data_IF_281120027518
#
_entry.id   IF_281120027518
#
_cell.length_a   1.000
_cell.length_b   1.000
_cell.length_c   1.000
_cell.angle_alpha   90.00
_cell.angle_beta   90.00
_cell.angle_gamma   90.00
#
_symmetry.space_group_name_H-M   'P 1'
#
loop_
_entity.id
_entity.type
_entity.pdbx_description
1 polymer ?
#
# COMPACT_ATOMS: atom_id res chain seq x y z
N UNK A 1 19.04 9.85 17.17
CA UNK A 1 18.45 8.36 17.45
C UNK A 1 19.27 7.44 17.99
N UNK A 2 18.53 7.06 18.88
CA UNK A 2 19.48 5.88 20.32
C UNK A 2 19.02 4.77 20.07
N UNK A 3 18.41 3.98 19.15
CA UNK A 3 17.98 2.43 18.37
C UNK A 3 17.95 2.55 17.29
N UNK A 4 18.47 1.31 16.54
CA UNK A 4 18.13 0.97 14.85
C UNK A 4 17.01 1.44 14.78
N UNK A 5 15.53 1.00 15.43
CA UNK A 5 14.34 0.63 15.79
C UNK A 5 13.66 2.06 15.44
N UNK A 6 14.42 3.25 16.59
CA UNK A 6 13.64 4.33 16.08
C UNK A 6 14.19 4.63 14.57
N UNK A 7 15.61 5.19 14.30
CA UNK A 7 16.24 5.44 13.12
C UNK A 7 14.85 5.31 12.33
N UNK A 8 14.75 3.69 12.05
CA UNK A 8 14.06 3.11 10.91
C UNK A 8 12.66 3.78 10.82
N UNK A 9 12.06 3.59 11.99
CA UNK A 9 10.64 4.35 12.27
C UNK A 9 10.65 5.48 11.71
N UNK A 10 11.78 6.57 12.64
CA UNK A 10 11.85 8.10 11.61
C UNK A 10 12.03 8.35 9.89
N UNK A 11 12.80 7.37 9.36
CA UNK A 11 12.56 7.23 8.01
C UNK A 11 11.70 7.01 7.46
N UNK A 12 11.35 5.89 7.80
CA UNK A 12 9.93 6.05 7.65
C UNK A 12 8.78 6.75 7.71
N UNK A 13 8.74 7.53 8.57
CA UNK A 13 7.61 9.09 8.46
C UNK A 13 7.96 9.31 7.84
N UNK A 14 9.64 10.26 7.86
CA UNK A 14 10.03 10.73 6.76
C UNK A 14 9.65 11.03 5.33
N UNK A 15 9.62 9.62 5.19
CA UNK A 15 8.87 9.14 3.32
C UNK A 15 7.16 9.25 3.52
N UNK A 16 6.53 8.78 4.44
CA UNK A 16 5.78 9.44 4.45
C UNK A 16 4.91 10.79 4.57
N UNK A 17 5.83 11.56 5.34
CA UNK A 17 5.42 13.11 4.75
C UNK A 17 5.94 13.26 3.63
N UNK A 18 6.95 13.28 3.39
CA UNK A 18 7.56 13.54 1.23
C UNK A 18 6.66 13.28 0.70
N UNK A 19 5.69 12.08 0.86
CA UNK A 19 4.76 11.40 -0.26
C UNK A 19 3.80 12.67 0.06
N UNK A 20 3.07 12.42 1.22
CA UNK A 20 2.12 13.47 1.31
C UNK A 20 1.91 15.15 0.79
N UNK A 21 3.47 16.03 1.31
CA UNK A 21 3.95 17.11 0.33
C UNK A 21 3.42 16.86 -0.81
N UNK A 22 4.33 15.95 -1.65
CA UNK A 22 4.18 15.75 -2.95
C UNK A 22 2.70 15.56 -3.41
N UNK A 23 1.98 14.73 -2.96
CA UNK A 23 0.57 14.69 -2.93
C UNK A 23 -0.13 16.07 -2.60
N UNK A 24 0.24 16.65 -1.86
CA UNK A 24 -0.56 17.85 -1.51
C UNK A 24 -0.04 19.24 -2.55
N UNK A 25 1.35 18.84 -3.41
CA UNK A 25 1.91 20.23 -4.33
C UNK A 25 0.99 19.77 -5.55
N UNK A 26 0.47 18.59 -6.04
CA UNK A 26 0.01 18.31 -7.22
C UNK A 26 -1.22 18.30 -6.94
N UNK A 27 -2.19 18.20 -8.42
CA UNK A 27 -3.94 18.36 -8.67
C UNK A 27 -4.03 17.15 -9.03
N UNK A 28 -3.03 16.41 -10.23
CA UNK A 28 -3.20 15.04 -10.45
C UNK A 28 -2.60 13.85 -9.71
N UNK A 29 -2.60 14.28 -8.70
CA UNK A 29 -1.83 12.59 -7.77
C UNK A 29 -2.42 11.88 -7.16
N UNK A 30 -2.21 10.65 -6.89
CA UNK A 30 -2.94 9.85 -6.23
C UNK A 30 -2.56 8.71 -5.14
N UNK A 31 -3.31 9.26 -3.87
CA UNK A 31 -2.42 8.19 -3.04
C UNK A 31 -3.60 6.94 -3.02
N UNK A 32 -2.82 5.74 -2.49
CA UNK A 32 -3.17 4.48 -2.80
C UNK A 32 -2.90 3.64 -1.30
N UNK A 33 -3.95 2.82 -0.45
CA UNK A 33 -3.74 1.90 0.24
C UNK A 33 -3.39 0.48 -1.04
N UNK A 34 -2.16 0.40 -0.32
CA UNK A 34 -1.71 -1.88 -1.13
C UNK A 34 -3.03 -2.54 -0.74
N UNK A 35 -3.83 -2.28 0.09
CA UNK A 35 -4.74 -3.62 0.69
C UNK A 35 -6.26 -3.48 -0.40
N UNK A 36 -6.05 -2.57 -0.74
CA UNK A 36 -7.15 -2.20 -2.08
C UNK A 36 -6.89 -2.25 -3.03
N UNK A 37 -5.75 -2.48 -3.57
CA UNK A 37 -4.89 -1.89 -4.69
C UNK A 37 -5.61 -2.78 -5.77
N UNK A 38 -5.73 -4.26 -5.49
CA UNK A 38 -6.76 -4.91 -6.24
C UNK A 38 -8.05 -4.80 -6.87
N UNK A 39 -8.94 -4.07 -5.90
CA UNK A 39 -9.58 -3.89 -6.10
C UNK A 39 -10.49 -1.90 -7.16
N UNK A 40 -9.17 -1.13 -6.33
CA UNK A 40 -9.70 0.44 -6.70
C UNK A 40 -8.38 0.26 -8.26
N UNK A 41 -7.73 -0.95 -9.00
CA UNK A 41 -7.20 -0.81 -10.30
C UNK A 41 -7.70 -0.49 -11.74
N UNK A 42 -9.11 -1.30 -11.38
CA UNK A 42 -9.74 -1.15 -12.97
C UNK A 42 -10.68 0.40 -12.86
N UNK A 43 -11.33 0.48 -11.58
CA UNK A 43 -12.01 1.49 -11.99
C UNK A 43 -10.84 3.04 -11.70
N UNK A 44 -10.77 3.24 -10.52
CA UNK A 44 -10.13 4.66 -10.05
C UNK A 44 -8.50 4.91 -10.70
N UNK A 45 -8.16 3.53 -10.68
CA UNK A 45 -6.73 4.08 -11.44
C UNK A 45 -6.73 4.48 -12.91
N UNK A 46 -6.81 2.75 -13.75
CA UNK A 46 -7.20 2.69 -15.21
C UNK A 46 -8.44 3.81 -15.72
N UNK A 47 -9.65 3.69 -14.91
CA UNK A 47 -10.63 4.19 -15.45
C UNK A 47 -11.10 5.91 -14.79
N UNK A 48 -10.88 6.23 -13.47
CA UNK A 48 -10.98 7.88 -13.28
C UNK A 48 -9.63 8.22 -13.75
N UNK A 49 -8.52 7.72 -12.87
CA UNK A 49 -7.27 8.86 -12.73
C UNK A 49 -6.57 8.79 -14.26
N UNK A 50 -6.23 7.77 -15.17
CA UNK A 50 -5.63 7.48 -16.55
C UNK A 50 -7.24 7.69 -17.76
N UNK A 51 -8.07 7.75 -16.98
CA UNK A 51 -9.47 7.85 -18.16
C UNK A 51 -9.14 7.06 -19.05
N UNK A 52 -9.08 5.80 -18.79
CA UNK A 52 -8.72 4.79 -19.92
C UNK A 52 -10.09 3.77 -19.74
N UNK A 53 -10.84 4.27 -20.89
CA UNK A 53 -12.48 2.96 -21.35
C UNK A 53 -12.06 1.57 -21.09
N UNK A 54 -12.64 1.25 -19.88
CA UNK A 54 -12.40 -0.06 -19.81
C UNK A 54 -14.53 -0.97 -19.51
N UNK A 55 -14.56 -1.86 -20.92
CA UNK A 55 -15.48 -2.64 -20.61
C UNK A 55 -15.32 -3.60 -19.21
N UNK A 56 -16.62 -4.33 -19.22
CA UNK A 56 -16.62 -4.98 -18.19
C UNK A 56 -15.93 -6.47 -18.32
N UNK A 57 -15.69 -7.15 -19.48
CA UNK A 57 -14.91 -7.88 -19.87
C UNK A 57 -13.46 -7.40 -19.35
N UNK A 58 -12.81 -6.43 -19.78
CA UNK A 58 -11.32 -5.69 -19.24
C UNK A 58 -11.34 -5.43 -17.88
N UNK A 59 -12.26 -5.55 -17.00
CA UNK A 59 -12.19 -4.77 -15.64
C UNK A 59 -11.89 -6.45 -15.09
N UNK A 60 -12.83 -7.42 -15.62
CA UNK A 60 -12.59 -9.07 -15.20
C UNK A 60 -11.15 -9.72 -15.07
N UNK A 61 -11.07 -9.36 -16.82
CA UNK A 61 -9.37 -9.58 -16.88
C UNK A 61 -8.42 -9.29 -15.84
N UNK A 62 -8.74 -7.92 -15.57
CA UNK A 62 -7.65 -7.71 -14.60
C UNK A 62 -7.63 -7.73 -13.48
N UNK A 63 -8.94 -8.02 -12.65
CA UNK A 63 -9.45 -8.20 -11.49
C UNK A 63 -8.49 -9.54 -11.18
N UNK A 64 -8.85 -10.82 -12.17
CA UNK A 64 -8.44 -11.46 -12.61
C UNK A 64 -6.56 -12.02 -12.35
N UNK A 65 -5.87 -11.34 -13.42
CA UNK A 65 -4.70 -11.09 -12.95
C UNK A 65 -3.76 -10.13 -11.41
N UNK A 66 -5.11 -9.46 -10.90
CA UNK A 66 -4.71 -8.56 -10.05
C UNK A 66 -4.40 -9.48 -8.47
N UNK A 67 -4.78 -10.59 -8.92
CA UNK A 67 -5.31 -11.90 -7.46
C UNK A 67 -3.63 -12.27 -8.12
N UNK A 68 -3.06 -12.39 -8.76
CA UNK A 68 -1.55 -13.31 -9.23
C UNK A 68 -0.27 -12.89 -8.79
N UNK A 69 -0.15 -13.60 -7.51
CA UNK A 69 1.19 -12.90 -6.90
C UNK A 69 2.35 -13.24 -7.21
N UNK A 70 3.17 -12.64 -7.68
CA UNK A 70 4.22 -12.32 -8.66
C UNK A 70 5.77 -12.82 -8.07
N UNK A 71 5.79 -13.34 -6.49
CA UNK A 71 6.37 -13.57 -5.82
C UNK A 71 6.71 -15.45 -6.01
N UNK A 72 6.36 -15.50 -7.04
CA UNK A 72 6.61 -17.27 -7.48
C UNK A 72 8.45 -17.61 -7.56
N UNK A 73 8.78 -17.86 -7.06
CA UNK A 73 10.37 -18.66 -7.33
C UNK A 73 9.84 -19.41 -8.74
N UNK A 74 10.48 -19.31 -9.83
CA UNK A 74 10.78 -21.13 -10.87
C UNK A 74 10.66 -21.80 -10.07
N UNK A 75 9.96 -22.78 -10.64
CA UNK A 75 9.78 -24.09 -9.82
C UNK A 75 9.10 -23.85 -8.29
N UNK A 76 8.63 -23.15 -7.86
CA UNK A 76 6.90 -23.64 -7.19
C UNK A 76 5.89 -23.31 -8.15
N UNK A 77 5.14 -24.21 -7.31
CA UNK A 77 3.82 -24.51 -7.84
C UNK A 77 2.82 -23.00 -7.60
N UNK A 78 2.43 -22.24 -8.48
CA UNK A 78 2.11 -21.31 -8.65
C UNK A 78 1.13 -21.15 -7.26
N UNK A 79 1.86 -19.74 -6.24
CA UNK A 79 1.01 -19.59 -4.75
C UNK A 79 0.14 -19.35 -5.00
N UNK A 80 -1.06 -19.85 -4.62
CA UNK A 80 -2.79 -19.48 -4.67
C UNK A 80 -2.73 -17.83 -4.22
N UNK A 81 -3.85 -17.95 -4.48
CA UNK A 81 -4.37 -16.11 -3.99
C UNK A 81 -3.51 -15.47 -2.76
N UNK A 82 -3.28 -14.00 -3.31
CA UNK A 82 -2.42 -13.14 -2.35
C UNK A 82 -2.86 -13.17 -0.91
N UNK A 83 -2.39 -14.05 -0.12
CA UNK A 83 -2.32 -13.86 1.27
C UNK A 83 -2.04 -12.77 1.98
N UNK A 84 -2.60 -12.11 2.57
CA UNK A 84 -1.73 -11.03 3.22
C UNK A 84 -1.24 -11.31 4.50
N UNK A 85 0.21 -10.69 4.88
CA UNK A 85 1.15 -11.18 5.75
C UNK A 85 1.28 -10.01 7.14
N UNK A 86 0.43 -8.85 6.54
CA UNK A 86 0.69 -8.14 7.51
C UNK A 86 0.39 -8.21 8.95
N UNK A 87 -0.92 -8.89 9.10
CA UNK A 87 -1.17 -9.33 10.52
C UNK A 87 -0.22 -10.00 11.64
N UNK A 88 0.29 -11.24 10.86
CA UNK A 88 1.63 -12.08 11.27
C UNK A 88 2.33 -10.84 11.42
N UNK A 89 2.95 -10.16 11.08
CA UNK A 89 4.01 -9.67 10.80
C UNK A 89 4.09 -8.41 12.43
N UNK A 90 2.93 -7.91 12.56
CA UNK A 90 2.76 -6.94 13.09
C UNK A 90 2.24 -7.92 14.70
N UNK A 91 1.87 -9.08 14.71
CA UNK A 91 1.60 -9.84 16.27
C UNK A 91 3.26 -10.54 16.32
N UNK A 92 4.31 -10.67 15.53
CA UNK A 92 5.40 -10.92 15.59
C UNK A 92 6.73 -10.07 15.84
N UNK A 93 6.26 -8.39 15.69
CA UNK A 93 7.07 -7.36 15.80
C UNK A 93 7.58 -7.34 17.21
N UNK A 94 8.63 -7.00 17.80
CA UNK A 94 9.33 -6.96 18.95
C UNK A 94 8.63 -5.62 19.23
N UNK A 95 7.99 -5.54 20.64
CA UNK A 95 7.60 -4.36 21.51
C UNK A 95 8.44 -3.12 21.52
N UNK A 96 9.67 -3.19 21.09
CA UNK A 96 11.29 -1.42 20.84
C UNK A 96 10.09 -1.50 19.49
N UNK A 97 10.05 -2.11 18.34
CA UNK A 97 9.58 -1.90 17.11
C UNK A 97 7.83 -1.48 17.46
N UNK A 98 7.05 -2.04 18.03
CA UNK A 98 6.16 -1.64 18.11
C UNK A 98 5.90 -0.01 18.75
N UNK A 99 6.76 0.23 19.74
CA UNK A 99 6.74 1.63 20.45
C UNK A 99 7.40 2.76 19.53
N UNK A 100 8.70 2.57 18.61
CA UNK A 100 9.14 3.06 17.74
C UNK A 100 8.70 3.76 16.85
N UNK A 101 7.68 2.59 16.07
CA UNK A 101 6.46 2.67 15.07
C UNK A 101 5.67 3.68 15.80
N UNK A 102 4.59 3.37 16.72
CA UNK A 102 3.74 4.07 17.50
C UNK A 102 3.90 5.60 17.51
N UNK A 103 5.48 5.94 18.40
CA UNK A 103 5.95 6.99 18.74
C UNK A 103 6.39 8.12 16.91
N UNK A 104 7.06 7.54 16.08
CA UNK A 104 7.59 8.77 15.32
C UNK A 104 6.91 8.32 13.81
N UNK A 105 6.24 6.77 13.77
CA UNK A 105 5.54 6.67 12.48
C UNK A 105 4.21 6.25 12.18
N UNK A 106 3.53 6.07 12.79
CA UNK A 106 1.70 5.71 12.38
C UNK A 106 1.54 7.33 12.54
N UNK A 107 1.69 8.70 13.51
CA UNK A 107 0.89 10.09 12.89
C UNK A 107 1.48 10.19 11.35
N UNK A 108 2.10 10.35 10.51
CA UNK A 108 2.11 10.61 9.54
C UNK A 108 2.00 9.15 8.37
N UNK A 109 2.21 8.51 8.44
CA UNK A 109 1.47 7.01 7.90
C UNK A 109 -0.38 6.96 8.11
N UNK A 110 -1.36 7.63 9.45
CA UNK A 110 -2.27 7.49 9.33
C UNK A 110 -2.77 8.71 8.47
N UNK A 111 -2.39 9.84 8.28
CA UNK A 111 -2.22 11.20 7.72
C UNK A 111 -2.42 10.78 6.31
N UNK A 112 -1.59 9.92 5.75
CA UNK A 112 -1.51 9.23 4.74
C UNK A 112 -2.69 8.47 3.80
N UNK A 113 -2.98 7.36 4.96
CA UNK A 113 -4.25 6.65 4.78
C UNK A 113 -5.37 7.29 4.75
N UNK A 114 -5.62 8.04 5.57
CA UNK A 114 -6.90 9.02 5.63
C UNK A 114 -7.02 10.17 4.65
N UNK A 115 -5.94 9.99 3.22
CA UNK A 115 -5.91 11.21 1.94
C UNK A 115 -6.07 9.43 1.09
N UNK A 116 -5.73 8.47 1.69
CA UNK A 116 -6.00 7.57 -0.08
C UNK A 116 -7.53 6.92 -0.19
N UNK A 117 -7.44 7.01 -1.60
CA UNK A 117 -8.34 6.70 -2.50
C UNK A 117 -8.92 5.55 -1.28
N UNK A 118 -10.21 4.98 -1.72
CA UNK A 118 -10.88 4.06 -0.98
C UNK A 118 -11.31 2.99 -2.06
N UNK A 119 -11.64 1.63 -1.42
CA UNK A 119 -12.48 1.11 -2.39
C UNK A 119 -13.79 1.82 -1.34
N UNK A 120 -14.83 1.37 -2.73
CA UNK A 120 -16.20 2.02 -2.55
C UNK A 120 -16.97 0.43 -2.48
#
# INVERSE_FOLDING_TARGET
FTSTEEFCAVHLAYLSESAYEAFTSTSTGMLLNYEDLPSILPSKVVGDHFRVPLDAEGQTRMLNVAKIYSKGRKGSPKKGEFTGDSLKKENTASDAVKNAAAQFLYPSYRKLAAASVKAH
#
